data_IF_025387818985
#
_entry.id   IF_025387818985
#
_cell.length_a   1.000
_cell.length_b   1.000
_cell.length_c   1.000
_cell.angle_alpha   90.00
_cell.angle_beta   90.00
_cell.angle_gamma   90.00
#
_symmetry.space_group_name_H-M   'P 1'
#
loop_
_entity.id
_entity.type
_entity.pdbx_description
1 polymer ?
#
# COMPACT_ATOMS: atom_id res chain seq x y z
N UNK A 1 7.90 3.96 -81.66
CA UNK A 1 7.34 4.17 -83.04
C UNK A 1 5.80 4.73 -82.36
N UNK A 2 5.01 6.01 -82.39
CA UNK A 2 4.62 6.89 -83.75
C UNK A 2 3.08 5.62 -83.08
N UNK A 3 2.05 6.68 -83.12
CA UNK A 3 1.27 7.90 -82.78
C UNK A 3 -0.03 8.19 -82.38
N UNK A 4 -0.74 9.22 -82.01
CA UNK A 4 -1.85 9.94 -81.94
C UNK A 4 -2.96 9.14 -81.75
N UNK A 5 -4.23 9.38 -80.90
CA UNK A 5 -4.81 11.20 -81.16
C UNK A 5 -5.73 11.71 -80.24
N UNK A 6 -5.97 12.42 -79.83
CA UNK A 6 -6.48 13.70 -79.47
C UNK A 6 -8.22 13.61 -79.21
N UNK A 7 -9.13 14.10 -78.95
CA UNK A 7 -9.24 15.49 -78.17
C UNK A 7 -10.55 15.44 -76.86
N UNK A 8 -10.34 16.52 -76.30
CA UNK A 8 -11.52 17.17 -75.59
C UNK A 8 -13.16 16.75 -74.28
N UNK A 9 -12.49 17.55 -73.37
CA UNK A 9 -13.03 18.02 -72.48
C UNK A 9 -14.96 18.47 -72.05
N UNK A 10 -15.32 18.57 -71.23
CA UNK A 10 -15.18 18.22 -69.50
C UNK A 10 -16.82 18.26 -69.04
N UNK A 11 -17.32 17.50 -68.11
CA UNK A 11 -18.05 17.75 -67.01
C UNK A 11 -17.94 17.26 -65.69
N UNK A 12 -19.13 18.22 -64.46
CA UNK A 12 -18.67 18.92 -63.51
C UNK A 12 -19.39 17.65 -62.77
N UNK A 13 -18.97 18.09 -61.26
CA UNK A 13 -18.79 17.43 -59.92
C UNK A 13 -20.38 17.50 -59.31
N UNK A 14 -20.46 15.75 -58.96
CA UNK A 14 -22.10 16.65 -57.89
C UNK A 14 -22.12 15.59 -56.70
N UNK A 15 -21.78 15.94 -55.25
CA UNK A 15 -21.75 15.20 -54.18
C UNK A 15 -22.94 14.39 -53.48
N UNK A 16 -22.96 13.60 -52.64
CA UNK A 16 -23.76 12.48 -51.98
C UNK A 16 -23.79 11.34 -52.19
N UNK A 17 -23.05 10.75 -51.77
CA UNK A 17 -23.34 8.92 -51.61
C UNK A 17 -22.28 8.45 -50.43
N UNK A 18 -22.75 8.86 -49.62
CA UNK A 18 -21.91 8.27 -48.19
C UNK A 18 -23.03 7.31 -47.24
N UNK A 19 -22.70 6.00 -47.26
CA UNK A 19 -23.53 4.90 -46.78
C UNK A 19 -23.14 4.83 -45.23
N UNK A 20 -24.22 4.76 -44.37
CA UNK A 20 -24.30 4.42 -43.14
C UNK A 20 -23.54 2.95 -42.92
N UNK A 21 -22.21 3.29 -41.84
CA UNK A 21 -21.65 2.39 -40.96
C UNK A 21 -22.41 2.68 -39.85
N UNK A 22 -23.18 1.66 -39.18
CA UNK A 22 -23.79 1.37 -38.06
C UNK A 22 -22.39 0.67 -37.30
N UNK A 23 -22.05 1.62 -36.83
CA UNK A 23 -20.72 1.50 -35.28
C UNK A 23 -21.46 0.63 -34.19
N UNK A 24 -21.57 -0.71 -34.30
CA UNK A 24 -21.46 -1.27 -32.78
C UNK A 24 -20.67 -0.82 -32.17
N UNK A 25 -20.58 0.13 -30.88
CA UNK A 25 -19.93 0.32 -29.46
C UNK A 25 -19.89 -1.17 -29.02
N UNK A 26 -18.89 -1.83 -29.04
CA UNK A 26 -18.06 -3.02 -27.98
C UNK A 26 -18.37 -2.04 -27.14
N UNK A 27 -19.06 -2.23 -25.87
CA UNK A 27 -19.19 -1.90 -25.08
C UNK A 27 -18.26 -2.44 -24.24
N UNK A 28 -16.86 -2.10 -23.87
CA UNK A 28 -15.85 -3.47 -22.92
C UNK A 28 -16.83 -2.99 -21.62
N UNK A 29 -17.41 -3.76 -21.33
CA UNK A 29 -17.46 -3.52 -19.37
C UNK A 29 -16.37 -3.96 -18.74
N UNK A 30 -15.69 -2.70 -18.30
CA UNK A 30 -14.50 -2.76 -17.11
C UNK A 30 -14.71 -3.54 -16.04
N UNK A 31 -14.50 -4.82 -15.80
CA UNK A 31 -14.36 -5.67 -14.71
C UNK A 31 -14.31 -4.69 -13.75
N UNK A 32 -14.85 -3.99 -13.47
CA UNK A 32 -14.73 -3.39 -11.69
C UNK A 32 -14.11 -4.85 -11.17
N UNK A 33 -12.74 -4.42 -10.38
CA UNK A 33 -12.01 -5.06 -9.55
C UNK A 33 -12.83 -5.58 -8.30
N UNK A 34 -13.49 -6.75 -7.88
CA UNK A 34 -14.05 -6.87 -6.27
C UNK A 34 -13.49 -6.08 -5.92
N UNK A 35 -14.50 -5.33 -4.50
CA UNK A 35 -13.69 -4.78 -3.13
C UNK A 35 -13.33 -6.04 -2.26
N UNK A 36 -12.39 -5.53 -1.86
CA UNK A 36 -11.87 -6.04 -0.51
C UNK A 36 -12.74 -6.46 0.13
N UNK A 37 -12.72 -7.83 0.77
CA UNK A 37 -14.01 -7.53 2.33
C UNK A 37 -13.47 -7.07 3.07
N UNK A 38 -14.95 -6.36 3.86
CA UNK A 38 -14.57 -5.53 5.50
C UNK A 38 -14.35 -6.30 6.14
N UNK A 39 -13.82 -5.44 7.06
CA UNK A 39 -13.08 -5.91 8.54
C UNK A 39 -14.53 -6.45 9.43
N UNK A 40 -14.06 -7.90 9.86
CA UNK A 40 -15.32 -8.77 10.86
C UNK A 40 -14.38 -9.50 11.61
N UNK A 41 -15.30 -10.05 12.28
CA UNK A 41 -15.00 -11.18 13.49
C UNK A 41 -15.75 -12.21 12.86
N UNK A 42 -15.19 -13.06 12.44
CA UNK A 42 -16.01 -14.30 12.07
C UNK A 42 -16.62 -15.34 12.74
N UNK A 43 -17.63 -16.00 12.79
CA UNK A 43 -18.37 -17.01 13.78
C UNK A 43 -17.36 -18.03 14.35
N UNK A 44 -16.30 -19.26 13.29
CA UNK A 44 -15.27 -19.62 13.73
C UNK A 44 -14.05 -18.83 14.55
N UNK A 45 -14.27 -18.06 15.25
CA UNK A 45 -13.40 -17.18 15.86
C UNK A 45 -11.95 -16.42 15.33
N UNK A 46 -12.33 -16.62 13.75
CA UNK A 46 -11.15 -16.28 12.22
C UNK A 46 -11.23 -14.57 12.54
N UNK A 47 -10.65 -13.96 12.17
CA UNK A 47 -10.69 -12.46 11.91
C UNK A 47 -10.31 -11.81 10.45
N UNK A 48 -10.75 -10.84 9.38
CA UNK A 48 -10.88 -10.16 8.68
C UNK A 48 -10.37 -8.80 8.97
N UNK A 49 -8.97 -8.40 8.75
CA UNK A 49 -8.42 -7.07 9.13
C UNK A 49 -7.78 -6.78 8.01
N UNK A 50 -8.30 -5.42 7.80
CA UNK A 50 -7.76 -4.46 6.37
C UNK A 50 -6.42 -3.96 7.17
N UNK A 51 -5.49 -3.78 6.46
CA UNK A 51 -4.52 -3.51 6.50
C UNK A 51 -3.45 -2.39 5.29
N UNK A 52 -3.57 -1.19 6.18
CA UNK A 52 -2.83 -0.15 5.12
C UNK A 52 -1.35 -0.07 5.53
N UNK A 53 -0.91 -0.05 4.08
CA UNK A 53 1.03 0.53 4.32
C UNK A 53 1.10 1.88 3.55
N UNK A 54 1.76 2.99 4.73
CA UNK A 54 1.48 4.51 3.32
C UNK A 54 2.68 5.01 4.18
N UNK A 55 3.76 5.47 3.15
CA UNK A 55 4.51 6.31 3.10
C UNK A 55 3.86 7.46 3.32
N UNK A 56 4.05 8.23 4.42
CA UNK A 56 3.41 9.90 4.42
C UNK A 56 4.52 11.43 3.91
N UNK A 57 5.88 10.91 3.20
CA UNK A 57 6.47 11.75 3.28
C UNK A 57 6.42 12.82 4.07
N UNK A 58 6.76 13.17 5.63
CA UNK A 58 6.50 13.40 6.83
C UNK A 58 5.27 14.89 7.15
N UNK A 59 3.82 14.34 6.07
CA UNK A 59 3.08 14.82 5.98
C UNK A 59 3.34 16.50 5.55
N UNK A 60 4.33 16.56 4.31
CA UNK A 60 4.58 17.62 3.64
C UNK A 60 3.71 18.42 3.00
N UNK A 61 3.12 17.10 2.00
CA UNK A 61 1.76 17.83 1.09
C UNK A 61 0.41 17.27 1.98
N UNK A 62 -0.46 17.30 1.32
CA UNK A 62 -2.03 17.81 1.63
C UNK A 62 -2.71 16.97 2.53
N UNK A 63 -2.42 16.98 3.82
CA UNK A 63 -2.77 16.25 4.81
C UNK A 63 -4.21 15.87 5.37
N UNK A 64 -5.30 16.18 3.91
CA UNK A 64 -6.75 16.38 4.26
C UNK A 64 -6.74 15.19 3.23
N UNK A 65 -6.23 15.55 2.29
CA UNK A 65 -6.71 14.34 0.77
C UNK A 65 -5.80 13.42 2.02
N UNK A 66 -4.71 13.07 2.14
CA UNK A 66 -4.01 12.21 3.49
C UNK A 66 -5.55 11.32 4.03
N UNK A 67 -6.01 12.38 4.61
CA UNK A 67 -6.64 12.06 5.96
C UNK A 67 -7.95 10.97 5.15
N UNK A 68 -8.26 11.64 4.24
CA UNK A 68 -9.41 10.93 2.71
C UNK A 68 -9.47 9.70 2.23
N UNK A 69 -7.96 9.61 1.78
CA UNK A 69 -7.38 8.18 1.29
C UNK A 69 -7.33 7.10 2.50
N UNK A 70 -7.20 7.56 3.48
CA UNK A 70 -7.18 6.43 5.28
C UNK A 70 -8.17 5.85 5.32
N UNK A 71 -9.25 7.51 5.26
CA UNK A 71 -10.28 6.60 5.69
C UNK A 71 -11.10 6.42 5.08
N UNK A 72 -11.39 6.29 3.09
CA UNK A 72 -11.59 5.66 2.07
C UNK A 72 -12.13 3.89 2.48
N UNK A 73 -10.18 3.97 2.82
CA UNK A 73 -9.60 2.35 2.84
C UNK A 73 -10.11 1.57 3.99
N UNK A 74 -10.89 2.32 4.90
CA UNK A 74 -11.33 1.71 6.23
C UNK A 74 -10.33 0.36 6.76
N UNK A 75 -9.23 0.93 6.77
CA UNK A 75 -8.26 0.18 7.84
C UNK A 75 -8.34 0.07 9.24
N UNK A 76 -8.34 -1.57 9.84
CA UNK A 76 -8.03 -1.46 11.03
C UNK A 76 -6.78 -1.30 11.61
N UNK A 77 -5.61 -1.41 10.45
CA UNK A 77 -4.15 -0.91 10.97
C UNK A 77 -3.60 0.10 9.93
N UNK A 78 -3.17 1.09 9.80
CA UNK A 78 -2.29 1.33 8.55
C UNK A 78 -0.91 1.76 9.53
N UNK A 79 -0.09 1.29 9.11
CA UNK A 79 1.67 0.83 9.06
C UNK A 79 1.80 2.03 8.29
N UNK A 80 2.43 3.51 9.03
CA UNK A 80 2.45 4.95 8.19
C UNK A 80 4.63 4.69 8.15
N UNK A 81 4.64 5.44 6.87
CA UNK A 81 6.19 5.55 7.02
C UNK A 81 6.52 7.57 7.15
N UNK A 82 7.95 7.69 7.07
CA UNK A 82 8.13 8.70 7.88
C UNK A 82 6.86 9.48 8.26
N UNK A 83 6.42 9.43 9.56
CA UNK A 83 6.06 9.88 10.17
C UNK A 83 6.70 11.58 10.69
N UNK A 84 5.80 12.25 11.13
CA UNK A 84 6.65 13.62 11.59
C UNK A 84 7.59 12.77 12.60
N UNK A 85 8.64 13.40 12.97
CA UNK A 85 9.79 13.19 14.21
C UNK A 85 10.38 14.27 14.97
N UNK A 86 10.19 15.49 14.10
CA UNK A 86 10.54 16.60 14.89
C UNK A 86 9.20 17.67 15.58
N UNK A 87 9.57 18.79 15.94
CA UNK A 87 8.63 19.57 16.67
C UNK A 87 7.19 19.30 16.42
N UNK A 88 6.04 18.67 18.21
CA UNK A 88 5.34 18.31 18.03
C UNK A 88 4.54 17.63 17.37
N UNK A 89 5.76 16.41 16.77
CA UNK A 89 5.22 14.96 15.95
C UNK A 89 4.22 14.01 16.72
N UNK A 90 3.93 14.34 17.86
CA UNK A 90 2.98 13.36 18.64
C UNK A 90 1.50 14.05 18.23
N UNK A 91 1.90 15.39 18.11
CA UNK A 91 0.30 16.03 17.76
C UNK A 91 -0.18 16.24 16.36
N UNK A 92 0.79 16.16 15.81
CA UNK A 92 0.83 16.07 14.43
C UNK A 92 0.15 14.56 13.81
N UNK A 93 0.86 13.23 14.25
CA UNK A 93 0.37 11.99 13.92
C UNK A 93 -0.83 12.06 14.47
N UNK A 94 -1.39 12.16 15.94
CA UNK A 94 -2.62 12.08 16.40
C UNK A 94 -3.61 13.00 15.69
N UNK A 95 -3.73 13.73 14.89
CA UNK A 95 -4.44 14.99 14.22
C UNK A 95 -4.39 14.47 12.97
N UNK A 96 -3.77 13.38 12.30
CA UNK A 96 -3.49 12.94 11.47
C UNK A 96 -4.88 11.28 11.31
N UNK A 97 -4.23 10.51 12.79
CA UNK A 97 -5.23 9.44 13.45
C UNK A 97 -6.97 9.94 13.43
N UNK A 98 -6.70 10.86 14.29
CA UNK A 98 -8.27 11.27 14.62
C UNK A 98 -9.05 12.03 13.24
N UNK A 99 -8.30 12.37 12.03
CA UNK A 99 -9.18 12.60 11.24
C UNK A 99 -9.51 11.71 9.89
N UNK A 100 -8.86 10.72 10.25
CA UNK A 100 -8.73 9.54 9.69
C UNK A 100 -9.50 8.19 10.32
N UNK A 101 -10.18 9.01 11.14
CA UNK A 101 -11.10 8.12 12.37
C UNK A 101 -10.27 7.07 13.13
N UNK A 102 -9.03 6.89 13.47
CA UNK A 102 -8.07 6.30 13.44
C UNK A 102 -7.73 6.81 15.12
N UNK A 103 -6.66 5.63 15.91
CA UNK A 103 -5.95 6.07 17.07
C UNK A 103 -4.26 5.66 16.74
N UNK A 104 -3.63 6.46 17.60
CA UNK A 104 -1.80 6.31 17.48
C UNK A 104 -2.23 5.32 18.34
N UNK A 105 -0.89 4.24 17.62
CA UNK A 105 -0.56 2.43 18.55
C UNK A 105 0.77 2.57 18.66
N UNK A 106 1.17 2.74 18.22
CA UNK A 106 3.09 2.76 18.32
C UNK A 106 3.75 3.99 17.50
N UNK A 107 5.09 3.94 17.79
CA UNK A 107 6.10 4.39 17.04
C UNK A 107 5.74 6.19 16.61
N UNK A 108 6.40 6.78 15.55
CA UNK A 108 6.39 8.16 14.73
C UNK A 108 8.00 8.53 15.87
N UNK A 109 8.45 9.35 16.26
CA UNK A 109 9.74 10.00 16.19
C UNK A 109 10.54 8.48 16.97
N UNK A 110 9.99 7.95 17.69
CA UNK A 110 10.98 7.30 19.03
C UNK A 110 11.06 5.89 17.58
N UNK A 111 10.46 5.18 16.84
CA UNK A 111 10.85 4.20 15.97
C UNK A 111 11.61 5.33 15.03
N UNK A 112 12.02 6.58 14.71
CA UNK A 112 13.06 7.15 13.64
C UNK A 112 12.26 6.92 12.16
N UNK A 113 10.70 7.35 12.38
CA UNK A 113 9.89 7.51 11.54
C UNK A 113 8.86 6.07 10.96
N UNK A 114 8.55 4.81 11.15
CA UNK A 114 7.64 4.33 11.25
C UNK A 114 6.79 4.46 12.45
N UNK A 115 5.43 4.35 11.89
CA UNK A 115 4.44 4.54 13.00
C UNK A 115 3.22 3.09 13.09
N UNK A 116 2.29 2.98 14.17
CA UNK A 116 1.10 2.12 13.94
C UNK A 116 0.25 2.67 14.37
N UNK A 117 -1.15 3.01 12.93
CA UNK A 117 -2.29 3.59 13.63
C UNK A 117 -3.22 2.51 13.77
N UNK A 118 -4.09 2.45 14.62
CA UNK A 118 -5.13 1.56 14.23
C UNK A 118 -6.74 2.24 14.69
N UNK A 119 -7.63 1.38 14.41
CA UNK A 119 -9.03 1.22 14.82
C UNK A 119 -9.49 1.09 15.97
N UNK A 120 -10.86 1.56 16.65
CA UNK A 120 -10.67 0.66 17.58
C UNK A 120 -11.36 -0.72 18.13
N UNK A 121 -11.27 -1.12 17.02
CA UNK A 121 -11.28 -2.65 17.21
C UNK A 121 -9.47 -3.58 17.56
N UNK A 122 -8.78 -2.55 17.51
CA UNK A 122 -7.57 -3.31 17.79
C UNK A 122 -7.51 -3.42 19.57
N UNK A 123 -7.40 -4.68 20.00
CA UNK A 123 -7.23 -4.51 21.34
C UNK A 123 -5.81 -4.53 21.67
N UNK A 124 -4.75 -3.15 22.37
CA UNK A 124 -3.20 -3.83 22.30
C UNK A 124 -2.96 -4.43 23.25
N UNK A 125 -1.90 -5.64 23.29
CA UNK A 125 -1.36 -6.13 24.17
C UNK A 125 -0.42 -5.49 24.88
N UNK A 126 0.55 -5.11 24.03
CA UNK A 126 1.78 -4.76 23.84
C UNK A 126 2.31 -3.52 22.51
N UNK A 127 2.85 -2.65 22.55
CA UNK A 127 3.87 -1.94 21.91
C UNK A 127 5.14 -2.03 22.27
N UNK A 128 6.05 -1.59 21.48
CA UNK A 128 7.48 -1.73 21.30
C UNK A 128 8.01 -1.07 20.26
N UNK A 129 9.02 0.44 20.11
CA UNK A 129 9.64 0.80 19.13
C UNK A 129 11.35 0.37 19.53
N UNK A 130 11.66 0.14 18.21
CA UNK A 130 13.10 -0.36 18.29
C UNK A 130 13.96 0.81 17.10
N UNK A 131 15.18 1.08 17.48
CA UNK A 131 15.92 1.84 17.23
C UNK A 131 17.04 0.85 16.38
N UNK A 132 17.13 1.22 15.37
CA UNK A 132 18.02 -0.29 14.56
C UNK A 132 19.93 0.60 14.29
N UNK A 133 20.70 -0.27 14.53
CA UNK A 133 22.46 0.13 13.87
C UNK A 133 22.08 1.52 13.47
N UNK A 134 22.94 2.04 13.68
CA UNK A 134 23.00 3.30 12.89
C UNK A 134 24.31 3.73 12.31
N UNK A 135 24.39 3.08 10.75
CA UNK A 135 25.47 3.68 9.94
C UNK A 135 25.52 4.85 10.00
N UNK A 136 27.47 5.75 10.26
CA UNK A 136 27.87 6.93 10.32
C UNK A 136 27.41 7.09 8.29
N UNK A 137 26.85 8.48 8.23
CA UNK A 137 26.60 9.50 7.19
C UNK A 137 24.81 8.80 6.47
N UNK A 138 24.56 7.81 7.59
CA UNK A 138 22.85 7.48 6.89
C UNK A 138 22.27 7.83 7.76
N UNK A 139 20.73 7.85 7.25
CA UNK A 139 19.78 8.37 8.31
C UNK A 139 19.37 6.88 9.23
N UNK A 140 19.15 7.05 10.50
CA UNK A 140 18.72 6.02 11.44
C UNK A 140 17.51 5.63 11.05
N UNK A 141 17.64 4.47 10.88
CA UNK A 141 16.17 3.27 10.99
C UNK A 141 15.39 2.94 12.31
N UNK A 142 14.24 2.86 12.03
CA UNK A 142 13.60 1.91 13.15
C UNK A 142 12.68 1.07 13.21
N UNK A 143 12.17 0.54 13.63
CA UNK A 143 10.36 -0.35 13.46
C UNK A 143 9.60 0.30 14.93
N UNK A 144 8.61 0.41 14.43
CA UNK A 144 7.12 0.48 15.12
C UNK A 144 6.98 -1.06 15.04
N UNK A 145 6.43 -1.48 16.63
CA UNK A 145 5.93 -2.82 16.78
C UNK A 145 4.68 -3.14 17.67
N UNK A 146 3.93 -3.71 17.25
CA UNK A 146 2.59 -3.85 18.48
C UNK A 146 2.51 -5.54 18.59
N UNK A 147 1.66 -6.32 19.49
CA UNK A 147 0.89 -7.04 19.65
C UNK A 147 -0.41 -6.63 20.03
N UNK A 148 -1.58 -7.06 19.35
CA UNK A 148 -2.41 -6.56 19.09
C UNK A 148 -3.73 -7.86 18.79
N UNK A 149 -4.87 -7.58 19.48
CA UNK A 149 -6.29 -8.87 19.45
C UNK A 149 -7.39 -8.00 18.48
N UNK A 150 -7.73 -8.81 17.27
CA UNK A 150 -9.03 -9.04 16.95
C UNK A 150 -10.24 -10.21 17.65
N UNK A 151 -10.87 -9.76 18.37
CA UNK A 151 -11.54 -10.88 19.36
C UNK A 151 -10.86 -12.27 19.95
N UNK A 152 -10.48 -13.39 19.44
CA UNK A 152 -10.05 -14.53 20.04
C UNK A 152 -8.63 -14.55 19.51
N UNK A 153 -8.80 -13.59 17.94
CA UNK A 153 -7.35 -13.47 17.16
C UNK A 153 -6.06 -12.97 17.85
N UNK A 154 -4.76 -13.21 17.88
CA UNK A 154 -3.67 -12.02 18.38
C UNK A 154 -3.01 -12.47 17.55
N UNK A 155 -2.37 -11.02 16.55
CA UNK A 155 -1.88 -10.39 15.70
C UNK A 155 -0.41 -9.64 16.02
N UNK A 156 0.99 -10.11 15.62
CA UNK A 156 2.13 -9.37 15.59
C UNK A 156 1.79 -8.32 14.20
N UNK A 157 2.48 -7.43 14.40
CA UNK A 157 2.46 -6.09 13.79
C UNK A 157 3.80 -5.31 13.35
N UNK A 158 4.10 -4.80 12.66
CA UNK A 158 5.74 -4.23 12.02
C UNK A 158 5.45 -3.41 11.12
N UNK A 159 5.20 -1.97 11.52
CA UNK A 159 5.59 -1.36 10.51
C UNK A 159 7.43 -1.17 10.22
N UNK A 160 7.61 -0.68 8.91
CA UNK A 160 9.31 -0.19 9.06
C UNK A 160 9.30 0.60 7.76
N UNK A 161 10.58 1.45 7.47
CA UNK A 161 11.31 1.77 6.66
C UNK A 161 12.70 1.89 6.17
N UNK A 162 12.75 0.67 5.61
CA UNK A 162 14.10 -0.01 5.10
C UNK A 162 15.33 1.66 4.46
N UNK A 163 16.33 1.45 4.34
CA UNK A 163 17.67 1.89 4.23
C UNK A 163 17.19 2.15 2.43
N UNK A 164 17.96 3.13 2.37
CA UNK A 164 18.16 3.04 0.47
C UNK A 164 19.47 2.66 0.35
N UNK A 165 20.68 2.72 1.17
CA UNK A 165 21.78 1.94 1.00
C UNK A 165 21.54 0.29 1.05
N UNK A 166 21.62 -0.15 -0.15
CA UNK A 166 21.90 -1.62 -0.10
C UNK A 166 22.05 -2.86 1.19
N UNK A 167 23.14 -2.56 1.18
CA UNK A 167 24.19 -3.54 2.43
C UNK A 167 23.55 -2.93 3.89
N UNK A 168 23.06 -2.42 4.24
CA UNK A 168 21.96 -1.76 5.29
C UNK A 168 20.78 -2.31 5.36
N UNK A 169 20.32 -2.04 3.83
CA UNK A 169 18.60 -1.95 3.85
C UNK A 169 19.02 -3.99 4.11
N UNK A 170 19.92 -4.78 3.25
CA UNK A 170 19.67 -6.05 3.73
C UNK A 170 19.66 -6.69 4.76
N UNK A 171 20.69 -6.16 5.60
CA UNK A 171 21.12 -6.30 6.90
C UNK A 171 19.45 -5.89 7.76
N UNK A 172 18.78 -4.98 7.76
CA UNK A 172 17.58 -4.26 8.07
C UNK A 172 16.41 -5.24 7.77
N UNK A 173 16.48 -5.85 6.82
CA UNK A 173 16.02 -7.15 6.24
C UNK A 173 15.48 -7.92 7.15
N UNK A 174 16.80 -8.61 7.71
CA UNK A 174 17.24 -9.83 8.02
C UNK A 174 16.50 -9.60 10.10
N UNK A 175 17.27 -8.24 10.49
CA UNK A 175 16.60 -7.69 12.00
C UNK A 175 14.53 -7.59 11.66
N UNK A 176 14.46 -7.36 10.88
CA UNK A 176 12.95 -7.20 10.72
C UNK A 176 12.31 -8.84 10.65
N UNK A 177 12.88 -9.84 10.50
CA UNK A 177 12.39 -10.84 10.29
C UNK A 177 13.00 -11.57 11.62
N UNK A 178 14.31 -11.31 12.54
CA UNK A 178 14.48 -11.90 13.79
C UNK A 178 13.02 -10.74 14.44
N UNK A 179 12.56 -10.11 14.18
CA UNK A 179 12.14 -9.33 15.10
C UNK A 179 10.58 -9.90 15.04
N UNK A 180 10.25 -10.27 14.21
CA UNK A 180 8.82 -10.83 14.06
C UNK A 180 9.01 -12.51 14.76
N UNK A 181 9.80 -13.31 14.54
CA UNK A 181 10.38 -14.46 15.01
C UNK A 181 10.12 -14.40 16.39
N UNK A 182 11.06 -12.91 17.45
CA UNK A 182 10.81 -12.63 18.56
C UNK A 182 9.67 -12.22 19.24
N UNK A 183 8.46 -12.22 18.19
CA UNK A 183 7.49 -11.49 18.85
C UNK A 183 6.31 -12.29 20.09
N UNK A 184 6.96 -13.96 19.56
CA UNK A 184 6.14 -15.04 20.16
C UNK A 184 4.34 -15.15 20.08
N UNK A 185 3.99 -14.81 18.53
CA UNK A 185 2.82 -14.74 18.13
C UNK A 185 3.20 -15.47 16.75
N UNK A 186 1.84 -16.65 16.62
CA UNK A 186 2.16 -17.31 15.18
C UNK A 186 1.90 -16.78 13.56
N UNK A 187 1.11 -15.69 14.40
CA UNK A 187 0.59 -14.84 13.29
C UNK A 187 1.18 -13.40 13.58
N UNK A 188 1.59 -12.71 11.92
CA UNK A 188 2.45 -11.41 12.01
C UNK A 188 2.55 -11.03 10.55
N UNK A 189 1.83 -9.75 10.87
CA UNK A 189 1.97 -8.84 9.07
C UNK A 189 3.07 -7.49 9.60
N UNK A 190 3.85 -7.38 8.49
CA UNK A 190 4.82 -6.22 8.35
C UNK A 190 4.48 -6.16 7.19
N UNK A 191 5.08 -4.23 7.33
CA UNK A 191 5.09 -3.51 6.10
C UNK A 191 5.23 -2.31 5.88
N UNK A 192 5.57 -1.75 4.95
CA UNK A 192 6.21 -0.53 4.36
C UNK A 192 6.76 -0.21 3.10
N UNK A 193 8.20 1.26 3.35
CA UNK A 193 8.54 1.22 2.25
C UNK A 193 9.92 0.31 2.15
N UNK A 194 10.07 -0.41 1.64
CA UNK A 194 10.95 -2.04 1.74
C UNK A 194 12.67 -1.07 0.38
N UNK A 195 12.36 -0.11 -0.08
CA UNK A 195 13.33 0.58 -0.68
C UNK A 195 13.92 -0.32 -1.49
N UNK A 196 13.02 -1.27 -2.72
CA UNK A 196 13.85 -2.65 -2.86
C UNK A 196 12.59 -3.26 -3.72
N UNK A 197 12.93 -2.95 -5.36
CA UNK A 197 11.77 -3.53 -6.10
C UNK A 197 11.70 -5.54 -5.71
N UNK A 198 10.63 -5.77 -6.40
CA UNK A 198 10.38 -7.68 -5.95
C UNK A 198 11.81 -8.67 -6.30
N UNK A 199 12.01 -8.08 -7.10
CA UNK A 199 13.39 -8.95 -8.05
C UNK A 199 14.95 -8.22 -7.25
N UNK A 200 14.44 -7.43 -6.18
CA UNK A 200 15.86 -7.19 -5.14
C UNK A 200 16.12 -8.00 -4.00
N UNK A 201 17.05 -7.86 -3.82
CA UNK A 201 17.97 -9.07 -2.54
C UNK A 201 17.39 -9.12 -1.41
N UNK A 202 17.06 -8.02 -0.98
CA UNK A 202 16.09 -8.10 0.42
C UNK A 202 14.84 -8.05 0.26
N UNK A 203 14.01 -7.82 -0.69
CA UNK A 203 12.69 -8.00 -1.25
C UNK A 203 12.60 -9.60 -1.35
N UNK A 204 13.38 -10.41 -1.87
CA UNK A 204 13.43 -11.87 -2.21
C UNK A 204 13.50 -12.00 -0.62
N UNK A 205 14.90 -11.97 0.19
CA UNK A 205 14.83 -12.22 1.91
C UNK A 205 13.49 -12.68 2.50
N UNK A 206 12.44 -11.43 2.27
CA UNK A 206 11.55 -11.09 3.08
C UNK A 206 10.67 -11.89 2.69
N UNK A 207 10.29 -12.07 1.01
CA UNK A 207 9.49 -12.90 0.54
C UNK A 207 9.67 -14.42 0.20
N UNK A 208 11.06 -15.08 0.62
CA UNK A 208 11.35 -16.21 0.79
C UNK A 208 11.14 -16.73 2.50
N UNK A 209 10.83 -16.00 3.47
CA UNK A 209 10.40 -16.02 5.01
C UNK A 209 8.89 -15.91 5.50
N UNK A 210 8.33 -15.08 4.40
CA UNK A 210 6.85 -14.36 4.73
C UNK A 210 6.19 -14.43 2.98
N UNK A 211 4.91 -14.13 3.16
CA UNK A 211 4.35 -14.12 2.10
C UNK A 211 4.02 -13.15 1.81
N UNK A 212 4.89 -12.61 0.44
CA UNK A 212 4.20 -10.94 -0.41
C UNK A 212 2.83 -11.27 -0.49
N UNK A 213 1.88 -10.54 0.31
CA UNK A 213 0.45 -10.47 -0.17
C UNK A 213 -0.03 -10.14 -1.27
N UNK A 214 1.10 -8.63 -1.98
CA UNK A 214 0.42 -8.36 -3.52
C UNK A 214 0.95 -9.70 -4.49
N UNK A 215 1.95 -10.29 -4.34
CA UNK A 215 2.29 -11.57 -5.10
C UNK A 215 1.35 -12.58 -5.37
N UNK A 216 0.50 -12.68 -4.10
CA UNK A 216 -0.07 -14.24 -2.85
C UNK A 216 -1.71 -13.71 -3.98
N UNK A 217 -2.57 -12.96 -3.51
CA UNK A 217 -3.52 -12.25 -4.49
C UNK A 217 -3.56 -10.84 -4.56
N UNK A 218 -3.08 -10.88 -5.68
CA UNK A 218 -3.30 -9.55 -6.67
C UNK A 218 -4.74 -8.41 -6.71
N UNK A 219 -4.58 -7.35 -6.08
CA UNK A 219 -5.80 -6.30 -5.96
C UNK A 219 -5.22 -5.20 -6.21
N UNK A 220 -5.87 -4.41 -7.42
CA UNK A 220 -5.83 -2.90 -7.45
C UNK A 220 -4.65 -2.85 -8.51
N UNK A 221 -3.67 -1.24 -7.71
CA UNK A 221 -2.18 -1.54 -8.56
C UNK A 221 -1.46 -1.79 -8.11
N UNK A 222 -0.08 -2.10 -8.72
CA UNK A 222 0.82 -2.53 -8.44
C UNK A 222 2.09 -1.79 -7.88
N UNK A 223 1.66 -0.86 -8.44
CA UNK A 223 3.42 0.36 -8.47
C UNK A 223 2.72 1.21 -7.49
N UNK A 224 3.86 1.77 -6.12
CA UNK A 224 3.65 2.29 -5.46
C UNK A 224 4.53 3.95 -5.35
N UNK A 225 5.42 3.81 -6.38
CA UNK A 225 6.26 5.21 -6.58
C UNK A 225 5.93 6.17 -7.35
N UNK A 226 5.63 7.53 -7.22
CA UNK A 226 5.41 8.18 -8.16
C UNK A 226 3.84 8.19 -8.77
N UNK A 227 3.38 8.64 -7.70
CA UNK A 227 1.80 8.52 -7.84
C UNK A 227 1.03 9.04 -9.04
N UNK A 228 1.54 10.04 -10.27
CA UNK A 228 1.55 10.18 -11.27
C UNK A 228 1.70 9.66 -12.52
N UNK A 229 2.63 8.68 -12.23
CA UNK A 229 3.12 7.85 -13.37
C UNK A 229 4.21 6.86 -12.74
N UNK A 230 3.10 5.60 -11.86
CA UNK A 230 3.65 4.60 -11.44
C UNK A 230 4.49 3.53 -12.08
N UNK A 231 6.04 3.46 -11.40
CA UNK A 231 6.77 2.55 -12.31
C UNK A 231 7.34 1.47 -11.43
N UNK A 232 7.19 1.65 -9.90
CA UNK A 232 8.25 0.48 -8.82
C UNK A 232 6.86 0.62 -7.92
N UNK A 233 7.04 -0.58 -7.16
CA UNK A 233 6.90 -1.26 -6.44
C UNK A 233 7.70 -1.69 -5.31
N UNK A 234 7.94 -0.75 -4.74
CA UNK A 234 9.05 -0.67 -3.17
C UNK A 234 8.55 -0.43 -1.94
N UNK A 235 7.07 -0.55 -1.86
CA UNK A 235 6.08 -0.83 -0.74
C UNK A 235 5.12 -1.80 -0.89
N UNK A 236 5.05 -2.68 0.01
CA UNK A 236 4.58 -3.58 0.58
C UNK A 236 4.29 -4.12 1.77
N UNK A 237 3.23 -5.32 1.81
CA UNK A 237 2.76 -5.92 2.76
C UNK A 237 3.08 -7.48 3.22
N UNK A 238 3.88 -7.88 4.05
CA UNK A 238 3.89 -8.99 3.86
C UNK A 238 3.38 -9.58 5.12
N UNK A 239 3.24 -11.36 5.51
CA UNK A 239 2.35 -11.86 6.06
C UNK A 239 2.75 -13.22 6.40
N UNK A 240 3.08 -13.78 7.77
CA UNK A 240 3.65 -14.63 8.23
C UNK A 240 2.61 -15.99 7.79
N UNK A 241 3.28 -17.19 7.18
CA UNK A 241 2.70 -18.16 6.69
C UNK A 241 1.09 -18.46 7.71
N UNK A 242 0.09 -19.02 7.48
CA UNK A 242 -1.01 -19.59 7.90
C UNK A 242 -2.13 -17.96 8.12
N UNK A 243 -1.44 -16.73 7.68
CA UNK A 243 -2.38 -15.92 7.13
C UNK A 243 -2.91 -15.96 5.77
N UNK A 244 -4.05 -16.01 5.58
CA UNK A 244 -4.52 -15.98 4.15
C UNK A 244 -4.55 -14.54 3.94
N UNK A 245 -4.53 -14.31 2.70
CA UNK A 245 -4.06 -13.25 1.69
C UNK A 245 -5.76 -13.48 0.55
N UNK A 246 -6.78 -12.18 0.90
CA UNK A 246 -7.99 -11.69 0.36
C UNK A 246 -7.61 -11.27 -0.65
N UNK A 247 -6.56 -10.47 -0.64
CA UNK A 247 -6.49 -9.50 -1.86
C UNK A 247 -5.24 -8.42 -1.24
N UNK A 248 -4.58 -8.12 -2.49
CA UNK A 248 -3.74 -6.33 -1.81
C UNK A 248 -3.07 -6.03 -2.64
N UNK A 249 -2.89 -4.74 -2.78
CA UNK A 249 -2.61 -3.37 -3.64
C UNK A 249 -3.28 -2.05 -3.68
N UNK A 250 -2.61 -1.60 -4.63
CA UNK A 250 -2.88 -0.13 -4.67
C UNK A 250 -4.96 0.18 -4.86
N UNK A 251 -5.40 0.89 -3.58
CA UNK A 251 -6.96 0.95 -4.04
C UNK A 251 -7.10 1.99 -5.15
N UNK A 252 -7.19 1.81 -6.17
CA UNK A 252 -7.62 2.70 -7.42
C UNK A 252 -9.21 2.64 -7.31
N UNK A 253 -9.50 1.58 -7.13
CA UNK A 253 -10.85 1.16 -7.63
C UNK A 253 -11.60 1.29 -5.70
N UNK A 254 -11.23 1.68 -5.15
CA UNK A 254 -12.14 1.67 -3.73
C UNK A 254 -12.93 2.98 -3.66
N UNK A 255 -13.94 2.63 -3.61
CA UNK A 255 -14.87 3.99 -3.21
C UNK A 255 -14.89 5.32 -2.39
N UNK A 256 -14.60 6.32 -2.38
CA UNK A 256 -13.83 7.70 -1.67
C UNK A 256 -12.69 7.82 -2.06
N UNK A 257 -11.45 6.75 -2.38
CA UNK A 257 -10.10 7.15 -3.24
C UNK A 257 -9.91 7.62 -4.59
N UNK A 258 -9.93 9.10 -4.65
CA UNK A 258 -9.66 9.43 -6.01
C UNK A 258 -8.41 9.71 -6.25
N UNK A 259 -7.75 9.77 -7.51
CA UNK A 259 -6.49 10.09 -8.18
C UNK A 259 -6.79 11.29 -7.71
N UNK A 260 -7.22 12.40 -7.61
CA UNK A 260 -6.74 13.66 -7.09
C UNK A 260 -6.09 13.68 -5.95
N UNK A 261 -6.54 12.73 -5.03
CA UNK A 261 -6.40 12.37 -3.32
C UNK A 261 -5.10 11.83 -3.32
N UNK A 262 -4.70 11.17 -4.15
CA UNK A 262 -3.68 10.09 -4.89
C UNK A 262 -2.86 10.47 -4.56
N UNK A 263 -2.85 11.55 -5.57
CA UNK A 263 -1.63 12.54 -6.36
C UNK A 263 -1.35 13.73 -5.44
N UNK A 264 -2.34 14.24 -4.67
CA UNK A 264 -1.88 15.29 -3.60
C UNK A 264 -1.65 14.79 -2.21
N UNK A 265 -1.80 13.27 -1.56
CA UNK A 265 -1.46 13.40 -0.40
C UNK A 265 0.04 13.15 0.46
N UNK A 266 0.68 12.53 -0.85
CA UNK A 266 2.38 12.27 -0.72
C UNK A 266 2.69 11.72 -2.05
N UNK A 267 3.95 11.55 -2.09
CA UNK A 267 4.59 10.66 -3.09
C UNK A 267 4.72 8.92 -3.31
N UNK A 268 4.29 8.88 -2.20
CA UNK A 268 3.63 7.28 -2.45
C UNK A 268 2.14 6.89 -2.39
N UNK A 269 2.07 5.79 -3.41
CA UNK A 269 0.50 5.30 -3.47
C UNK A 269 0.62 3.90 -2.14
N UNK A 270 -0.46 4.59 -1.11
CA UNK A 270 -1.09 3.31 0.02
C UNK A 270 -1.22 1.92 -0.70
N UNK A 271 -0.58 0.87 -0.26
CA UNK A 271 -0.84 -0.66 -0.38
C UNK A 271 -1.84 -0.91 0.81
N UNK A 272 -2.66 -1.60 0.26
CA UNK A 272 -4.07 -2.03 1.07
C UNK A 272 -3.93 -3.59 0.90
N UNK A 273 -4.15 -4.61 2.21
CA UNK A 273 -4.47 -5.57 2.31
C UNK A 273 -6.06 -5.94 3.07
N UNK A 274 -6.21 -6.94 2.94
CA UNK A 274 -7.30 -7.73 3.29
C UNK A 274 -6.92 -8.73 3.32
N UNK A 275 -6.98 -9.64 4.83
CA UNK A 275 -6.15 -10.11 5.67
C UNK A 275 -7.44 -11.16 6.39
N UNK A 276 -7.53 -12.81 6.39
CA UNK A 276 -8.09 -13.48 7.18
C UNK A 276 -6.83 -14.38 8.06
N UNK A 277 -7.32 -13.74 9.18
CA UNK A 277 -5.88 -14.62 10.29
C UNK A 277 -7.18 -15.48 11.15
N UNK A 278 -6.33 -17.00 11.18
CA UNK A 278 -7.60 -18.16 12.03
C UNK A 278 -7.28 -18.02 13.44
N UNK A 279 -8.18 -18.12 14.21
CA UNK A 279 -7.68 -18.07 15.25
C UNK A 279 -6.71 -19.01 16.16
N UNK A 280 -6.10 -18.28 17.23
CA UNK A 280 -5.36 -19.24 17.87
C UNK A 280 -5.56 -20.67 18.34
#
# INVERSE_FOLDING_TARGET
MARAEHPDRPVRVGPYGAFARAGRRILIRMATTPLLPDSRTEPDGSAVVRVLSYNIRSMYDDTDALARVITACAPDLVLVQEAPRFFRWRKKLARLARASGLVTLSGGATAAGPAILCSLRATVERTEDLLLPRTPGLHRRGFATAVVRFGGVRLGVLSCHLSLARDERYAQGGMLLDRLAGMGVDHAVAGGDVNERPDGRTFRRLGNSLTDCWAAEPWGGEYTSTPAEPHQRIDALFATRGVEVLGCGVPLDQPGVTEADLRAATDHLPVLAALRVPAA
#
